data_IF_965394625172
#
_entry.id   IF_965394625172
#
_cell.length_a   1.000
_cell.length_b   1.000
_cell.length_c   1.000
_cell.angle_alpha   90.00
_cell.angle_beta   90.00
_cell.angle_gamma   90.00
#
_symmetry.space_group_name_H-M   'P 1'
#
loop_
_entity.id
_entity.type
_entity.pdbx_description
1 polymer ?
#
# COMPACT_ATOMS: atom_id res chain seq x y z
N UNK A 1 11.51 16.47 -0.33
CA UNK A 1 12.00 15.86 -1.55
C UNK A 1 12.99 15.06 -1.16
N UNK A 2 14.13 15.12 -0.44
CA UNK A 2 14.89 14.10 0.05
C UNK A 2 14.09 13.08 0.43
N UNK A 3 13.38 13.52 1.44
CA UNK A 3 12.67 12.60 2.47
C UNK A 3 11.58 11.50 1.20
N UNK A 4 11.64 12.00 -0.08
CA UNK A 4 10.56 10.59 -1.23
C UNK A 4 11.85 9.74 -1.37
N UNK A 5 12.55 10.33 -2.09
CA UNK A 5 13.91 9.86 -2.37
C UNK A 5 14.55 8.91 -1.90
N UNK A 6 14.88 8.85 -0.19
CA UNK A 6 15.76 8.03 0.89
C UNK A 6 14.52 6.81 0.78
N UNK A 7 13.37 7.52 0.65
CA UNK A 7 12.60 6.15 1.26
C UNK A 7 12.16 5.50 -0.03
N UNK A 8 12.02 6.06 -1.44
CA UNK A 8 12.18 4.60 -2.47
C UNK A 8 12.88 4.20 -2.54
N UNK A 9 14.92 4.73 -2.28
CA UNK A 9 16.03 3.88 -2.53
C UNK A 9 15.25 2.67 -1.29
N UNK A 10 15.01 3.11 -0.27
CA UNK A 10 14.84 1.69 1.14
C UNK A 10 13.65 0.77 0.54
N UNK A 11 12.67 1.47 0.16
CA UNK A 11 11.74 0.25 -0.60
C UNK A 11 12.01 -0.46 -1.51
N UNK A 12 12.86 0.03 -2.52
CA UNK A 12 13.41 -0.70 -3.74
C UNK A 12 14.55 -1.71 -3.52
N UNK A 13 15.15 -1.09 -2.55
CA UNK A 13 16.39 -2.30 -1.81
C UNK A 13 15.96 -3.25 -1.42
N UNK A 14 14.91 -2.99 -0.70
CA UNK A 14 13.82 -4.37 0.05
C UNK A 14 13.40 -4.97 -0.93
N UNK A 15 13.04 -4.09 -2.17
CA UNK A 15 12.14 -4.80 -2.62
C UNK A 15 13.26 -5.96 -3.92
N UNK A 16 14.12 -5.58 -3.90
CA UNK A 16 15.54 -5.69 -4.68
C UNK A 16 16.21 -7.31 -3.64
N UNK A 17 15.76 -7.35 -2.16
CA UNK A 17 16.17 -8.42 -1.50
C UNK A 17 15.66 -9.01 -1.52
N UNK A 18 13.85 -9.19 -1.26
CA UNK A 18 12.73 -9.81 -1.47
C UNK A 18 12.65 -10.85 -2.54
N UNK A 19 12.81 -10.15 -3.63
CA UNK A 19 12.68 -10.93 -5.50
C UNK A 19 14.31 -11.81 -5.73
N UNK A 20 15.31 -11.21 -5.32
CA UNK A 20 16.55 -11.81 -5.86
C UNK A 20 17.27 -12.77 -4.59
N UNK A 21 16.43 -13.05 -3.52
CA UNK A 21 17.03 -13.83 -2.23
C UNK A 21 17.95 -15.00 -3.11
N UNK A 22 19.21 -15.24 -2.21
CA UNK A 22 20.08 -16.64 -2.57
C UNK A 22 19.58 -17.86 -1.88
N UNK A 23 18.03 -18.29 -2.39
CA UNK A 23 17.02 -19.24 -1.71
C UNK A 23 16.52 -20.16 -3.01
N UNK A 24 16.62 -21.42 -2.99
CA UNK A 24 16.50 -22.67 -3.53
C UNK A 24 15.12 -22.69 -4.36
N UNK A 25 15.47 -23.07 -5.94
CA UNK A 25 14.26 -22.47 -6.84
C UNK A 25 12.55 -22.71 -6.52
N UNK A 26 12.60 -23.74 -5.25
CA UNK A 26 11.10 -24.56 -5.66
C UNK A 26 10.55 -23.34 -4.02
N UNK A 27 11.60 -22.51 -3.84
CA UNK A 27 11.17 -21.55 -2.59
C UNK A 27 10.97 -20.18 -3.56
N UNK A 28 11.18 -19.81 -4.22
CA UNK A 28 10.79 -18.59 -4.75
C UNK A 28 9.88 -18.80 -6.23
N UNK A 29 9.01 -17.96 -6.45
CA UNK A 29 8.08 -17.54 -7.67
C UNK A 29 9.25 -17.82 -8.75
N UNK A 30 8.98 -18.58 -9.98
CA UNK A 30 9.99 -18.47 -10.93
C UNK A 30 9.61 -17.61 -11.82
N UNK A 31 7.73 -16.73 -11.79
CA UNK A 31 7.89 -16.17 -12.50
C UNK A 31 8.46 -14.30 -12.10
N UNK A 32 8.96 -14.30 -11.02
CA UNK A 32 9.45 -13.51 -10.57
C UNK A 32 11.04 -13.26 -11.07
N UNK A 33 11.72 -14.33 -10.49
CA UNK A 33 12.90 -14.66 -11.37
C UNK A 33 12.95 -14.37 -12.99
N UNK A 34 11.72 -14.75 -13.64
CA UNK A 34 11.66 -14.87 -15.12
C UNK A 34 11.41 -13.42 -15.69
N UNK A 35 11.31 -12.42 -15.14
CA UNK A 35 10.66 -11.18 -15.07
C UNK A 35 11.61 -9.98 -14.51
N UNK A 36 12.31 -10.31 -13.52
CA UNK A 36 12.89 -9.20 -12.47
C UNK A 36 14.51 -9.94 -12.70
N UNK A 37 14.53 -10.96 -12.77
CA UNK A 37 16.06 -11.21 -13.14
C UNK A 37 16.41 -11.98 -13.98
N UNK A 38 15.70 -11.43 -15.34
CA UNK A 38 16.06 -11.71 -16.84
C UNK A 38 17.43 -10.84 -17.02
N UNK A 39 17.43 -9.62 -16.64
CA UNK A 39 18.69 -9.07 -17.23
C UNK A 39 19.10 -8.26 -16.05
N UNK A 40 20.14 -7.41 -15.90
CA UNK A 40 20.85 -6.84 -14.56
C UNK A 40 20.26 -5.28 -15.04
N UNK A 41 19.73 -4.58 -13.78
CA UNK A 41 19.10 -3.32 -14.24
C UNK A 41 17.92 -3.45 -14.36
N UNK A 42 17.01 -4.62 -14.48
CA UNK A 42 15.14 -4.89 -15.21
C UNK A 42 14.30 -3.97 -14.11
N UNK A 43 15.01 -4.62 -12.24
CA UNK A 43 14.40 -3.77 -11.30
C UNK A 43 14.45 -2.64 -11.47
N UNK A 44 15.27 -2.11 -11.71
CA UNK A 44 15.43 -0.28 -11.17
C UNK A 44 15.24 0.66 -12.41
N UNK A 45 15.17 -0.07 -13.81
CA UNK A 45 14.16 0.31 -14.83
C UNK A 45 12.98 0.49 -14.75
N UNK A 46 12.45 -1.19 -13.90
CA UNK A 46 10.74 -0.45 -13.50
C UNK A 46 10.25 0.38 -12.54
N UNK A 47 11.19 0.56 -11.19
CA UNK A 47 11.37 1.51 -10.08
C UNK A 47 11.18 2.92 -10.77
N UNK A 48 12.13 3.08 -11.51
CA UNK A 48 12.34 4.52 -12.46
C UNK A 48 11.21 4.91 -12.89
N UNK A 49 10.13 4.14 -13.71
CA UNK A 49 9.51 4.00 -14.86
C UNK A 49 8.01 4.62 -13.89
N UNK A 50 7.73 3.64 -12.67
CA UNK A 50 6.86 3.66 -11.91
C UNK A 50 7.35 4.05 -10.14
N UNK A 51 7.39 5.39 -10.35
CA UNK A 51 8.06 5.44 -8.74
C UNK A 51 6.51 5.74 -7.38
N UNK A 52 6.99 5.11 -6.39
CA UNK A 52 6.39 5.50 -5.66
C UNK A 52 6.04 6.58 -4.51
N UNK A 53 4.81 6.48 -4.52
CA UNK A 53 4.36 8.08 -3.57
C UNK A 53 4.39 7.79 -2.08
N UNK A 54 4.45 8.51 -1.36
CA UNK A 54 4.03 7.90 0.48
C UNK A 54 3.22 8.92 0.75
N UNK A 55 2.77 8.83 1.57
CA UNK A 55 1.73 9.82 2.89
C UNK A 55 3.08 10.88 3.50
N UNK A 56 2.38 12.29 3.91
CA UNK A 56 3.39 13.10 4.03
C UNK A 56 3.91 12.62 5.79
N UNK A 57 4.93 12.62 5.84
CA UNK A 57 5.98 12.72 7.00
C UNK A 57 5.89 10.96 7.48
N UNK A 58 5.65 10.14 6.25
CA UNK A 58 5.93 8.72 6.35
C UNK A 58 7.23 8.38 6.71
N UNK A 59 7.98 8.58 6.37
CA UNK A 59 9.87 8.39 6.06
C UNK A 59 10.23 8.48 7.87
N UNK A 60 9.89 9.52 8.20
CA UNK A 60 10.14 10.19 9.59
C UNK A 60 9.19 9.06 10.61
N UNK A 61 8.12 8.76 10.73
CA UNK A 61 7.59 7.87 11.12
C UNK A 61 8.23 6.61 11.38
N UNK A 62 8.67 5.95 10.08
CA UNK A 62 9.54 4.63 9.96
C UNK A 62 10.70 5.00 10.67
N UNK A 63 10.99 5.56 10.85
CA UNK A 63 12.58 6.10 11.21
C UNK A 63 12.51 6.30 13.13
N UNK A 64 11.44 6.81 13.35
CA UNK A 64 11.16 6.76 15.08
C UNK A 64 11.11 5.57 15.60
N UNK A 65 12.26 5.64 16.56
CA UNK A 65 12.27 4.05 17.43
C UNK A 65 10.62 3.86 17.89
N UNK A 66 9.79 5.46 18.20
CA UNK A 66 8.88 4.81 19.23
C UNK A 66 7.55 4.19 17.41
N UNK A 67 6.86 3.54 18.46
CA UNK A 67 5.45 2.81 17.74
C UNK A 67 4.87 4.02 17.00
N UNK A 68 4.42 3.97 15.65
CA UNK A 68 3.49 4.76 15.17
C UNK A 68 2.42 5.29 16.01
N UNK A 69 2.20 6.30 16.13
CA UNK A 69 0.78 6.99 17.01
C UNK A 69 -0.31 6.62 16.10
N UNK A 70 -1.68 6.57 16.40
CA UNK A 70 -3.29 6.70 15.96
C UNK A 70 -3.29 7.71 14.95
N UNK A 71 -2.56 8.99 15.76
CA UNK A 71 -3.39 10.15 15.21
C UNK A 71 -2.23 10.57 13.96
N UNK A 72 -1.27 9.67 13.72
CA UNK A 72 -0.54 10.08 12.40
C UNK A 72 -1.72 9.52 11.23
N UNK A 73 -1.90 7.96 11.53
CA UNK A 73 -3.24 7.30 10.96
C UNK A 73 -4.34 8.25 10.59
N UNK A 74 -4.70 9.13 11.34
CA UNK A 74 -6.18 10.22 11.33
C UNK A 74 -5.70 11.61 10.61
N UNK A 75 -4.46 11.85 10.05
CA UNK A 75 -3.82 12.88 9.48
C UNK A 75 -3.47 12.45 7.93
N UNK A 76 -3.28 10.89 7.91
CA UNK A 76 -3.07 10.87 6.23
C UNK A 76 -4.14 11.02 5.60
N UNK A 77 -4.33 11.38 4.77
CA UNK A 77 -4.88 12.13 3.41
C UNK A 77 -4.97 11.05 2.56
N UNK A 78 -6.32 10.56 1.80
CA UNK A 78 -6.05 9.96 0.55
C UNK A 78 -5.54 10.85 -0.37
N UNK A 79 -4.80 10.65 -1.85
CA UNK A 79 -4.22 11.52 -2.66
C UNK A 79 -5.86 11.70 -3.53
N UNK A 80 -5.76 12.97 -4.48
CA UNK A 80 -7.09 13.05 -5.45
C UNK A 80 -6.98 12.40 -6.28
N UNK A 81 -8.53 12.04 -6.22
CA UNK A 81 -8.68 11.08 -7.33
C UNK A 81 -8.41 11.78 -8.50
N UNK A 82 -6.98 10.64 -9.41
CA UNK A 82 -6.27 11.11 -10.89
C UNK A 82 -7.08 10.39 -11.53
N UNK A 83 -7.18 10.74 -13.05
CA UNK A 83 -7.66 9.78 -14.14
C UNK A 83 -7.05 8.35 -14.18
N UNK A 84 -5.45 8.48 -13.29
CA UNK A 84 -5.10 6.91 -13.49
C UNK A 84 -5.81 5.95 -12.42
N UNK A 85 -6.26 5.21 -12.55
CA UNK A 85 -6.12 3.57 -10.98
C UNK A 85 -4.96 4.15 -10.56
N UNK A 86 -4.48 3.74 -9.41
CA UNK A 86 -3.80 3.79 -8.25
C UNK A 86 -3.50 2.18 -7.82
N UNK A 87 -2.48 1.56 -7.47
CA UNK A 87 -1.99 0.70 -6.76
C UNK A 87 -1.70 1.13 -5.57
N UNK A 88 -2.08 0.77 -3.90
CA UNK A 88 -1.88 1.01 -2.84
C UNK A 88 -2.06 0.37 -1.79
N UNK A 89 -1.71 0.77 -0.60
CA UNK A 89 -1.90 0.40 0.72
C UNK A 89 -2.60 1.37 1.59
N UNK A 90 -3.51 1.06 2.31
CA UNK A 90 -4.19 2.18 2.74
C UNK A 90 -4.16 1.83 4.33
N UNK A 91 -4.77 2.83 4.86
CA UNK A 91 -5.25 1.98 6.58
C UNK A 91 -6.81 2.52 6.94
N UNK A 92 -7.30 2.00 7.93
CA UNK A 92 -8.70 2.74 8.47
C UNK A 92 -8.03 2.50 9.31
N UNK A 93 -8.58 3.65 10.54
CA UNK A 93 -9.17 3.68 12.04
C UNK A 93 -10.35 3.16 12.35
N UNK A 94 -10.61 2.29 13.06
CA UNK A 94 -11.92 2.03 13.98
C UNK A 94 -12.11 2.70 14.92
N UNK A 95 -13.17 3.10 15.49
CA UNK A 95 -13.16 3.49 17.01
C UNK A 95 -14.85 2.82 17.14
N UNK A 96 -14.61 3.14 18.19
CA UNK A 96 -16.02 2.47 19.34
C UNK A 96 -15.95 3.58 20.55
N UNK A 97 -16.82 4.04 21.12
CA UNK A 97 -16.74 4.29 22.34
C UNK A 97 -16.17 3.79 23.82
N UNK A 98 -15.76 4.32 24.53
CA UNK A 98 -15.28 3.38 25.84
C UNK A 98 -14.15 1.76 24.87
N UNK A 99 -13.59 2.10 24.08
CA UNK A 99 -13.00 0.52 23.22
C UNK A 99 -11.45 1.58 22.91
N UNK A 100 -10.49 0.58 22.89
CA UNK A 100 -9.24 0.97 22.24
C UNK A 100 -9.77 1.23 21.03
N UNK A 101 -9.19 2.43 20.00
CA UNK A 101 -9.34 2.36 18.72
C UNK A 101 -8.28 1.31 17.91
N UNK A 102 -8.65 0.77 16.87
CA UNK A 102 -8.15 -0.20 15.83
C UNK A 102 -7.74 0.65 14.43
N UNK A 103 -6.65 -0.39 14.07
CA UNK A 103 -6.09 0.13 12.70
C UNK A 103 -6.35 -1.05 12.23
N UNK A 104 -6.81 -1.37 10.75
CA UNK A 104 -6.39 -1.77 9.94
C UNK A 104 -5.07 -1.05 8.45
N UNK A 105 -4.78 -2.14 8.23
CA UNK A 105 -3.95 -1.90 6.78
C UNK A 105 -4.16 -2.84 5.54
N UNK A 106 -4.36 -2.46 4.46
CA UNK A 106 -4.86 -3.13 3.23
C UNK A 106 -3.94 -2.59 2.06
N UNK A 107 -3.91 -3.35 1.12
CA UNK A 107 -3.60 -3.00 -0.50
C UNK A 107 -4.39 -3.40 -1.39
N UNK A 108 -4.96 -2.70 -2.28
CA UNK A 108 -5.71 -3.06 -3.56
C UNK A 108 -4.88 -2.40 -4.92
N UNK A 109 -5.35 -3.56 -5.75
CA UNK A 109 -4.41 -3.55 -6.95
C UNK A 109 -6.13 -3.87 -7.84
N UNK A 110 -6.63 -2.70 -8.19
CA UNK A 110 -8.17 -2.56 -9.03
C UNK A 110 -7.58 -1.83 -10.60
N UNK A 111 -8.22 -2.57 -11.36
CA UNK A 111 -7.62 -2.09 -12.79
C UNK A 111 -8.61 -0.67 -13.10
N UNK A 112 -9.23 -0.62 -12.22
CA UNK A 112 -10.57 0.33 -12.93
C UNK A 112 -10.39 1.53 -11.81
N UNK A 113 -10.66 1.58 -10.82
CA UNK A 113 -10.81 2.11 -9.66
C UNK A 113 -9.50 2.58 -9.10
N UNK A 114 -8.78 1.52 -8.69
CA UNK A 114 -7.92 1.30 -7.99
C UNK A 114 -7.92 0.99 -6.50
N UNK A 115 -6.88 1.78 -5.56
CA UNK A 115 -7.63 1.70 -4.04
C UNK A 115 -8.69 2.52 -3.67
N UNK A 116 -9.54 3.87 -4.64
CA UNK A 116 -10.28 3.82 -4.26
C UNK A 116 -11.36 2.97 -4.56
N UNK A 117 -11.29 1.76 -5.27
CA UNK A 117 -12.42 1.05 -5.02
C UNK A 117 -12.68 0.60 -3.50
N UNK A 118 -11.90 0.46 -2.73
CA UNK A 118 -11.90 -0.59 -2.03
C UNK A 118 -12.08 0.83 -0.70
N UNK A 119 -11.80 1.71 -0.87
CA UNK A 119 -11.92 2.86 0.23
C UNK A 119 -13.31 2.84 0.01
N UNK A 120 -14.29 2.93 -0.93
CA UNK A 120 -15.46 3.30 -1.50
C UNK A 120 -16.20 1.93 -0.97
N UNK A 121 -15.91 0.59 -0.83
CA UNK A 121 -16.95 -0.07 -0.50
C UNK A 121 -16.72 -0.29 1.21
N UNK A 122 -15.84 0.31 1.91
CA UNK A 122 -16.13 0.56 3.26
C UNK A 122 -17.19 1.75 3.57
N UNK A 123 -17.20 2.88 3.00
CA UNK A 123 -18.47 3.51 3.25
C UNK A 123 -19.80 3.43 2.62
N UNK A 124 -20.15 1.93 2.48
CA UNK A 124 -21.16 0.91 2.07
C UNK A 124 -21.43 0.53 2.81
N UNK A 125 -22.84 0.78 3.35
CA UNK A 125 -23.69 0.15 4.66
C UNK A 125 -23.67 -1.44 4.45
N UNK A 126 -23.70 -1.80 3.22
CA UNK A 126 -24.39 -3.46 3.55
C UNK A 126 -22.59 -4.18 3.66
N UNK A 127 -21.10 -3.61 3.38
CA UNK A 127 -19.98 -4.18 3.70
C UNK A 127 -19.91 -5.37 2.81
N UNK A 128 -20.50 -5.52 1.85
CA UNK A 128 -20.70 -7.39 1.10
C UNK A 128 -19.34 -7.28 -0.02
N UNK A 129 -18.88 -6.22 -0.14
CA UNK A 129 -17.17 -6.45 -0.94
C UNK A 129 -15.94 -5.92 -0.26
N UNK A 130 -15.96 -6.60 0.98
CA UNK A 130 -14.69 -6.38 2.19
C UNK A 130 -14.82 -7.84 2.61
N UNK A 131 -13.28 -8.04 3.71
CA UNK A 131 -13.16 -8.79 4.38
C UNK A 131 -13.71 -9.17 5.72
N UNK A 132 -14.08 -10.12 5.56
CA UNK A 132 -14.74 -10.79 6.76
C UNK A 132 -14.39 -10.67 7.95
N UNK A 133 -12.92 -10.10 8.29
CA UNK A 133 -12.86 -10.03 10.02
C UNK A 133 -12.80 -7.98 9.79
N UNK A 134 -12.66 -7.78 8.72
CA UNK A 134 -13.19 -5.89 9.01
C UNK A 134 -14.54 -5.87 8.71
N UNK A 135 -15.28 -6.66 8.63
CA UNK A 135 -16.80 -6.82 8.33
C UNK A 135 -17.12 -7.27 9.71
N UNK A 136 -17.06 -8.21 10.74
CA UNK A 136 -17.03 -8.19 11.69
C UNK A 136 -16.56 -7.15 12.69
N UNK A 137 -15.52 -6.54 12.36
CA UNK A 137 -15.17 -5.18 13.45
C UNK A 137 -15.69 -3.81 12.78
N UNK A 138 -16.68 -3.78 11.91
CA UNK A 138 -17.26 -2.56 11.43
C UNK A 138 -18.89 -2.87 12.14
N UNK A 139 -19.15 -3.75 12.25
CA UNK A 139 -20.53 -3.75 13.01
C UNK A 139 -20.92 -3.21 14.31
N UNK A 140 -19.18 -3.55 15.00
CA UNK A 140 -19.23 -3.07 16.39
C UNK A 140 -18.15 -1.51 16.64
N UNK A 141 -17.71 -1.16 15.74
CA UNK A 141 -16.69 0.21 15.53
C UNK A 141 -17.44 0.92 14.20
N UNK A 142 -16.72 1.91 14.22
CA UNK A 142 -17.47 2.54 12.77
C UNK A 142 -15.67 3.30 12.87
N UNK A 143 -15.57 3.06 11.38
CA UNK A 143 -14.77 4.20 10.40
C UNK A 143 -14.65 5.28 10.78
N UNK A 144 -13.80 5.88 11.50
CA UNK A 144 -13.77 7.16 11.87
C UNK A 144 -12.20 7.73 10.59
N UNK A 145 -11.69 6.87 10.27
CA UNK A 145 -10.51 7.64 8.89
C UNK A 145 -10.52 6.50 8.40
N UNK A 146 -9.95 7.22 6.84
CA UNK A 146 -9.27 6.45 6.07
C UNK A 146 -8.27 7.07 5.27
N UNK A 147 -6.88 6.59 4.94
CA UNK A 147 -5.91 7.15 3.98
C UNK A 147 -5.09 6.18 3.51
N UNK A 148 -4.19 6.65 2.77
CA UNK A 148 -3.37 5.47 1.57
C UNK A 148 -2.14 6.13 2.18
N UNK A 149 -0.89 5.04 2.66
CA UNK A 149 0.38 4.80 3.10
C UNK A 149 1.49 5.15 2.31
N UNK A 150 1.24 4.51 0.80
CA UNK A 150 1.69 4.87 0.08
C UNK A 150 1.47 4.30 -1.52
N UNK A 151 1.86 4.43 -2.58
CA UNK A 151 0.69 4.32 -3.81
C UNK A 151 1.89 4.41 -4.64
N UNK A 152 1.08 4.00 -6.36
CA UNK A 152 1.61 3.96 -7.20
C UNK A 152 0.79 3.89 -8.38
N UNK A 153 1.13 4.95 -9.83
CA UNK A 153 0.13 4.88 -10.35
C UNK A 153 0.37 3.39 -11.34
N UNK A 154 -1.20 2.57 -11.59
CA UNK A 154 -1.26 1.31 -11.85
C UNK A 154 -0.67 1.75 -13.70
N UNK A 155 0.64 0.35 -14.13
CA UNK A 155 1.14 0.85 -15.29
C UNK A 155 -0.32 0.44 -15.88
N UNK A 156 0.20 1.12 -17.74
CA UNK A 156 -0.83 1.14 -18.92
C UNK A 156 -1.03 -0.54 -18.62
N UNK A 157 -2.14 -1.33 -19.53
CA UNK A 157 -2.40 -2.88 -19.89
C UNK A 157 -1.43 -2.86 -20.83
N UNK A 158 -0.47 -2.24 -21.82
CA UNK A 158 0.26 -2.22 -22.91
C UNK A 158 1.74 -2.99 -21.61
N UNK A 159 1.83 -2.78 -20.85
CA UNK A 159 2.72 -3.19 -20.11
C UNK A 159 2.49 -4.19 -18.75
N UNK A 160 1.72 -5.09 -19.48
CA UNK A 160 1.36 -5.94 -17.95
C UNK A 160 1.65 -7.40 -18.86
N UNK A 161 2.71 -8.23 -18.32
CA UNK A 161 3.05 -9.10 -19.65
C UNK A 161 2.37 -10.22 -20.08
#
# INVERSE_FOLDING_TARGET
>A
MEDLEELREIVDGMTYCAVTPDAPDWYLNPVFKAILGAEDGVLESLCDDHPLFFADHFLRVLQDDARPSLDFFRLISSPARSDKPIWGVYSLVLEKVGCPAMLYVGSRTDAILGVYSRLKAYEKVDGSNIPQLVRKAIKDHTISHSGVLYWHDLPSAAHVP
#
